data_IF_726138904614
#
_entry.id   IF_726138904614
#
_cell.length_a   1.000
_cell.length_b   1.000
_cell.length_c   1.000
_cell.angle_alpha   90.00
_cell.angle_beta   90.00
_cell.angle_gamma   90.00
#
_symmetry.space_group_name_H-M   'P 1'
#
loop_
_entity.id
_entity.type
_entity.pdbx_description
1 polymer ?
#
# COMPACT_ATOMS: atom_id res chain seq x y z
N UNK A 1 -22.01 -16.46 -30.70
CA UNK A 1 -20.89 -15.99 -30.17
C UNK A 1 -20.80 -15.77 -28.32
N UNK A 2 -20.06 -16.52 -27.69
CA UNK A 2 -20.20 -16.36 -26.08
C UNK A 2 -19.43 -15.11 -25.76
N UNK A 3 -19.98 -13.68 -25.07
CA UNK A 3 -19.58 -12.60 -24.87
C UNK A 3 -18.48 -12.95 -23.66
N UNK A 4 -17.47 -12.67 -23.76
CA UNK A 4 -16.20 -12.52 -22.88
C UNK A 4 -16.20 -11.55 -22.24
N UNK A 5 -16.53 -11.77 -20.94
CA UNK A 5 -16.81 -10.29 -20.31
C UNK A 5 -15.11 -10.47 -19.36
N UNK A 6 -14.99 -9.04 -18.97
CA UNK A 6 -13.79 -9.06 -18.16
C UNK A 6 -14.35 -9.07 -16.68
N UNK A 7 -13.41 -9.57 -15.72
CA UNK A 7 -13.68 -9.80 -14.23
C UNK A 7 -13.41 -8.19 -13.93
N UNK A 8 -14.24 -8.30 -12.75
CA UNK A 8 -14.55 -6.75 -12.23
C UNK A 8 -13.06 -6.59 -11.46
N UNK A 9 -12.82 -5.17 -11.38
CA UNK A 9 -11.66 -5.17 -10.66
C UNK A 9 -11.72 -5.20 -9.10
N UNK A 10 -10.84 -5.62 -8.55
CA UNK A 10 -10.19 -5.52 -7.09
C UNK A 10 -8.67 -4.86 -6.98
N UNK A 11 -8.69 -4.74 -5.59
CA UNK A 11 -7.24 -4.23 -5.02
C UNK A 11 -6.54 -5.82 -4.86
N UNK A 12 -4.88 -5.65 -4.97
CA UNK A 12 -4.38 -6.63 -4.55
C UNK A 12 -4.24 -6.81 -2.90
N UNK A 13 -4.71 -8.25 -2.62
CA UNK A 13 -4.09 -8.65 -1.05
C UNK A 13 -2.44 -8.27 -1.04
N UNK A 14 -2.14 -8.36 0.65
CA UNK A 14 -1.11 -8.35 1.35
C UNK A 14 -0.18 -9.24 0.39
N UNK A 15 -0.57 -10.07 0.49
CA UNK A 15 0.34 -11.44 0.27
C UNK A 15 0.67 -11.28 -1.36
N UNK A 16 -0.55 -11.51 -2.01
CA UNK A 16 -0.29 -10.92 -3.85
C UNK A 16 0.78 -9.79 -4.23
N UNK A 17 0.74 -8.89 -3.27
CA UNK A 17 1.57 -7.90 -3.36
C UNK A 17 3.12 -8.09 -2.96
N UNK A 18 3.23 -8.49 -1.89
CA UNK A 18 4.21 -9.08 -1.29
C UNK A 18 5.06 -10.14 -2.32
N UNK A 19 4.28 -10.65 -2.83
CA UNK A 19 4.22 -12.31 -4.10
C UNK A 19 5.01 -10.95 -5.12
N UNK A 20 4.63 -10.27 -6.21
CA UNK A 20 5.20 -9.28 -6.89
C UNK A 20 6.36 -8.99 -7.12
N UNK A 21 6.37 -7.50 -5.33
CA UNK A 21 7.51 -7.19 -5.17
C UNK A 21 9.05 -8.27 -4.71
N UNK A 22 8.94 -9.09 -4.40
CA UNK A 22 9.61 -10.25 -4.32
C UNK A 22 9.75 -10.65 -5.31
N UNK A 23 9.12 -10.79 -6.75
CA UNK A 23 9.46 -11.42 -7.71
C UNK A 23 10.07 -10.63 -8.72
N UNK A 24 10.13 -8.99 -8.39
CA UNK A 24 10.55 -7.59 -9.22
C UNK A 24 9.59 -7.25 -10.38
N UNK A 25 8.47 -7.82 -10.38
CA UNK A 25 7.36 -7.91 -11.04
C UNK A 25 6.28 -6.83 -10.99
N UNK A 26 6.83 -6.27 -10.00
CA UNK A 26 5.66 -4.78 -10.03
C UNK A 26 6.06 -3.75 -10.60
N UNK A 27 5.27 -3.10 -11.33
CA UNK A 27 5.73 -2.08 -12.24
C UNK A 27 6.12 -0.55 -11.65
N UNK A 28 5.57 -0.63 -10.16
CA UNK A 28 5.86 0.23 -9.21
C UNK A 28 7.79 0.53 -8.89
N UNK A 29 8.41 -0.84 -8.86
CA UNK A 29 9.79 -0.87 -8.46
C UNK A 29 10.85 -0.83 -9.43
N UNK A 30 10.47 -0.07 -10.31
CA UNK A 30 11.39 -0.84 -11.48
C UNK A 30 12.60 0.13 -11.52
N UNK A 31 13.75 -0.45 -12.09
CA UNK A 31 15.66 -0.34 -11.23
C UNK A 31 15.92 0.75 -11.77
N UNK A 32 15.17 1.68 -12.59
CA UNK A 32 15.74 3.08 -12.99
C UNK A 32 15.77 4.39 -12.18
N UNK A 33 15.52 3.96 -10.74
CA UNK A 33 15.69 5.26 -9.15
C UNK A 33 15.07 4.73 -8.52
N UNK A 34 15.12 5.51 -7.14
CA UNK A 34 14.12 5.01 -5.90
C UNK A 34 13.11 5.93 -6.22
N UNK A 35 12.16 5.50 -6.65
CA UNK A 35 10.81 6.00 -7.08
C UNK A 35 10.39 6.55 -5.80
N UNK A 36 9.00 7.59 -5.80
CA UNK A 36 8.50 7.85 -4.62
C UNK A 36 7.54 6.76 -4.26
N UNK A 37 7.01 6.11 -5.34
CA UNK A 37 6.30 4.56 -5.09
C UNK A 37 7.01 4.03 -3.91
N UNK A 38 8.69 3.38 -3.76
CA UNK A 38 9.54 2.60 -2.97
C UNK A 38 9.24 3.64 -1.44
N UNK A 39 9.51 4.65 -1.66
CA UNK A 39 9.51 5.16 -0.18
C UNK A 39 8.13 5.19 0.58
N UNK A 40 6.75 5.55 -0.75
CA UNK A 40 5.82 5.25 0.04
C UNK A 40 5.31 3.79 0.75
N UNK A 41 5.89 2.57 0.13
CA UNK A 41 5.60 1.29 0.54
C UNK A 41 6.39 0.86 1.98
N UNK A 42 7.78 1.32 1.88
CA UNK A 42 8.63 1.71 3.39
C UNK A 42 8.33 2.36 3.69
N UNK A 43 6.93 3.61 4.23
CA UNK A 43 6.39 3.67 4.67
C UNK A 43 5.48 2.80 4.96
N UNK A 44 4.36 2.82 4.57
CA UNK A 44 3.47 1.44 4.74
C UNK A 44 3.65 0.57 5.53
N UNK A 45 5.18 -0.46 4.85
CA UNK A 45 5.62 -1.51 5.65
C UNK A 45 6.39 -1.07 7.09
N UNK A 46 6.87 -0.44 7.51
CA UNK A 46 7.22 0.80 8.80
C UNK A 46 6.23 0.59 9.55
N UNK A 47 4.72 1.40 9.43
CA UNK A 47 3.34 1.33 9.78
C UNK A 47 3.17 0.35 10.57
N UNK A 48 2.67 -0.06 9.40
CA UNK A 48 2.21 -1.40 9.28
C UNK A 48 2.59 -2.50 10.65
N UNK A 49 4.26 -2.82 10.15
CA UNK A 49 4.63 -3.51 11.95
C UNK A 49 5.22 -2.79 12.89
N UNK A 50 6.01 -1.64 12.50
CA UNK A 50 6.20 -1.53 14.36
C UNK A 50 5.31 -0.80 15.25
N UNK A 51 4.38 0.09 14.26
CA UNK A 51 3.06 1.06 15.08
C UNK A 51 2.10 -0.13 15.58
N UNK A 52 1.33 -1.38 14.39
CA UNK A 52 0.19 -1.72 14.70
C UNK A 52 0.78 -3.42 14.96
N UNK A 53 1.95 -3.37 14.74
CA UNK A 53 2.14 -5.06 15.09
C UNK A 53 1.55 -5.64 13.86
N UNK A 54 1.26 -5.74 12.87
CA UNK A 54 0.86 -6.33 12.10
C UNK A 54 2.17 -6.67 10.54
N UNK A 55 2.12 -8.18 11.10
CA UNK A 55 3.18 -8.90 10.54
C UNK A 55 2.92 -10.32 10.40
N UNK A 56 1.98 -11.01 10.77
CA UNK A 56 1.59 -12.01 10.83
C UNK A 56 0.81 -12.07 9.79
N UNK A 57 0.32 -13.84 9.49
CA UNK A 57 -0.24 -14.40 7.70
C UNK A 57 -1.90 -14.06 8.16
N UNK A 58 -2.41 -14.13 9.03
CA UNK A 58 -3.78 -13.50 9.17
C UNK A 58 -4.32 -11.78 8.86
N UNK A 59 -3.02 -11.51 7.88
CA UNK A 59 -3.65 -10.73 7.40
C UNK A 59 -3.04 -9.94 5.86
N UNK A 60 -2.57 -11.63 5.54
CA UNK A 60 -2.26 -12.10 4.28
C UNK A 60 -3.53 -11.54 3.40
N UNK A 61 -4.44 -11.86 3.26
CA UNK A 61 -5.90 -11.19 2.67
C UNK A 61 -6.60 -10.14 2.46
N UNK A 62 -5.95 -9.48 3.70
CA UNK A 62 -6.84 -8.26 3.29
C UNK A 62 -6.39 -7.17 2.20
N UNK A 63 -7.33 -6.58 1.72
CA UNK A 63 -6.48 -5.71 0.83
C UNK A 63 -5.73 -4.69 0.89
N UNK A 64 -4.54 -4.56 0.41
CA UNK A 64 -3.24 -3.92 0.37
C UNK A 64 -3.64 -2.66 0.29
N UNK A 65 -4.64 -1.85 -0.14
CA UNK A 65 -5.29 -0.63 -0.47
C UNK A 65 -5.91 0.02 1.37
N UNK A 66 -6.40 -1.37 1.93
CA UNK A 66 -6.62 -1.19 3.73
C UNK A 66 -5.30 -0.71 4.43
N UNK A 67 -4.09 -1.40 3.93
CA UNK A 67 -3.10 -0.83 4.64
C UNK A 67 -2.41 0.44 4.60
N UNK A 68 -2.34 0.69 3.02
CA UNK A 68 -2.11 2.42 2.12
C UNK A 68 -3.34 3.05 2.79
N UNK A 69 -4.26 2.67 3.42
CA UNK A 69 -4.93 4.03 3.73
C UNK A 69 -4.94 4.09 5.41
N UNK A 70 -4.78 2.98 6.34
CA UNK A 70 -4.40 3.10 7.44
C UNK A 70 -3.15 3.85 7.63
N UNK A 71 -1.35 3.64 6.54
CA UNK A 71 -0.70 3.98 6.87
C UNK A 71 -0.77 5.56 6.70
N UNK A 72 -1.42 6.31 5.47
CA UNK A 72 -1.82 7.46 5.59
C UNK A 72 -2.43 7.98 6.52
N UNK A 73 -3.56 7.72 7.14
CA UNK A 73 -4.16 8.10 8.03
C UNK A 73 -3.05 8.22 9.43
N UNK A 74 -2.02 7.03 9.97
CA UNK A 74 -1.71 7.31 10.87
C UNK A 74 -0.28 8.25 10.63
N UNK A 75 0.12 8.46 9.22
CA UNK A 75 1.22 9.43 8.84
C UNK A 75 0.88 10.97 8.96
N UNK A 76 -0.50 11.27 9.50
CA UNK A 76 -0.62 12.15 9.16
C UNK A 76 -1.47 12.99 10.31
N UNK A 77 -1.68 11.46 11.29
CA UNK A 77 -1.88 11.90 12.78
C UNK A 77 -0.54 12.24 13.16
N UNK A 78 0.75 11.51 12.97
CA UNK A 78 1.94 11.70 13.77
C UNK A 78 2.60 12.66 13.20
N UNK A 79 2.37 13.76 12.19
CA UNK A 79 3.36 14.42 11.52
C UNK A 79 2.30 15.84 11.52
N UNK A 80 0.84 15.58 12.47
CA UNK A 80 0.12 17.03 12.47
C UNK A 80 -0.17 17.75 10.81
N UNK A 81 -0.05 16.86 10.26
CA UNK A 81 -0.36 17.75 8.52
C UNK A 81 -1.89 17.50 8.93
N UNK A 82 -2.83 18.15 9.78
CA UNK A 82 -4.04 18.67 9.91
C UNK A 82 -4.51 19.59 8.43
N UNK A 83 -5.50 18.99 8.04
CA UNK A 83 -6.29 19.86 6.66
C UNK A 83 -6.02 21.28 6.92
N UNK A 84 -5.43 21.91 5.79
CA UNK A 84 -5.21 23.64 5.60
C UNK A 84 -5.13 24.70 7.16
N UNK A 85 -4.23 24.80 7.19
CA UNK A 85 -3.90 26.10 7.54
C UNK A 85 -4.85 27.36 6.53
N UNK A 86 -5.94 27.21 6.52
CA UNK A 86 -6.80 28.08 5.69
C UNK A 86 -5.93 29.77 6.70
N UNK A 87 -5.78 29.77 5.62
CA UNK A 87 -4.92 31.84 5.64
C UNK A 87 -5.92 32.76 6.32
N UNK A 88 -6.58 32.76 7.30
CA UNK A 88 -6.84 34.43 7.94
C UNK A 88 -6.57 34.89 7.66
#
# INVERSE_FOLDING_TARGET
MSKITLPAARSLNRRERKALKAAGADPQFRPDGATIAELNDRIVEFISKEVYRIDGPEYDDVPYADFIALADKTYRLTYALTDDVKNS
#
